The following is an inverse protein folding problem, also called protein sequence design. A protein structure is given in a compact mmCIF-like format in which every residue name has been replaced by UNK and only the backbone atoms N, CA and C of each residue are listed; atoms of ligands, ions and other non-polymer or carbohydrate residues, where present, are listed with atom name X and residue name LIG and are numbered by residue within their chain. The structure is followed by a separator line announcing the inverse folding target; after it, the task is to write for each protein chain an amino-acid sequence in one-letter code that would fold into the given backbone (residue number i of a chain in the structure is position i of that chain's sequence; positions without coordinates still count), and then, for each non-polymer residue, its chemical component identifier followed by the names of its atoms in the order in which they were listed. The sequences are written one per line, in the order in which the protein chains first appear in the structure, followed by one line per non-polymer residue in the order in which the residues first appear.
data_IF_615050096239
#
_entry.id   IF_615050096239
#
_cell.length_a   1.000
_cell.length_b   1.000
_cell.length_c   1.000
_cell.angle_alpha   90.00
_cell.angle_beta   90.00
_cell.angle_gamma   90.00
#
_symmetry.space_group_name_H-M   'P 1'
#
loop_
_entity.id
_entity.type
_entity.pdbx_description
1 polymer ?
#
# COMPACT_ATOMS: atom_id res chain seq x y z
N UNK A 1 -14.94 -4.06 -6.62
CA UNK A 1 -13.73 -4.21 -5.84
C UNK A 1 -12.81 -4.75 -7.15
N UNK A 2 -11.48 -3.54 -6.67
CA UNK A 2 -10.29 -3.78 -7.74
C UNK A 2 -9.69 -5.35 -7.08
N UNK A 3 -8.69 -4.43 -5.63
CA UNK A 3 -8.36 -5.51 -5.01
C UNK A 3 -8.21 -4.77 -3.65
N UNK A 4 -7.62 -5.51 -2.21
CA UNK A 4 -7.43 -4.98 -0.98
C UNK A 4 -6.44 -5.26 -0.56
N UNK A 5 -5.58 -4.38 0.28
CA UNK A 5 -4.65 -4.36 0.74
C UNK A 5 -4.03 -3.36 1.83
N UNK A 6 -2.93 -2.62 2.14
CA UNK A 6 -2.53 -2.38 3.62
C UNK A 6 -1.90 -1.47 3.14
N UNK A 7 -2.15 0.12 3.38
CA UNK A 7 -2.26 1.84 3.00
C UNK A 7 -0.64 1.57 3.67
N UNK A 8 0.28 2.12 2.40
CA UNK A 8 1.34 2.73 2.70
C UNK A 8 2.24 3.74 2.23
N UNK A 9 2.93 4.68 2.84
CA UNK A 9 3.76 5.69 2.67
C UNK A 9 5.49 6.08 3.03
N UNK A 10 5.42 7.28 2.91
CA UNK A 10 6.62 7.83 3.77
C UNK A 10 6.56 7.55 5.27
N UNK A 11 7.84 7.73 5.89
CA UNK A 11 8.28 7.44 7.22
C UNK A 11 8.04 9.29 7.95
N UNK A 12 7.66 9.76 8.60
CA UNK A 12 7.59 11.14 8.89
C UNK A 12 8.53 11.50 9.11
N UNK A 13 9.51 11.07 9.47
CA UNK A 13 10.92 11.58 9.42
C UNK A 13 11.86 11.74 8.15
N UNK A 14 11.06 11.15 6.71
CA UNK A 14 11.97 11.04 5.73
C UNK A 14 11.20 12.42 4.74
N UNK A 15 12.20 12.98 3.88
CA UNK A 15 11.62 13.85 2.57
C UNK A 15 11.93 12.98 1.49
N UNK A 16 10.84 13.16 0.66
CA UNK A 16 10.85 12.80 -0.86
C UNK A 16 9.75 11.32 -1.12
N UNK A 17 9.21 11.32 -0.03
CA UNK A 17 8.37 10.00 0.00
C UNK A 17 6.88 10.46 -0.42
N UNK A 18 6.04 10.04 -1.47
CA UNK A 18 4.74 10.34 -1.71
C UNK A 18 3.35 10.09 -0.56
N UNK A 19 2.24 10.70 -0.95
CA UNK A 19 1.23 10.55 -0.02
C UNK A 19 0.80 8.67 0.10
N UNK A 20 0.57 8.42 1.09
CA UNK A 20 -0.36 7.27 1.05
C UNK A 20 -0.90 6.02 -0.09
N UNK A 21 -0.18 5.32 -0.39
CA UNK A 21 -0.80 4.56 -1.42
C UNK A 21 -1.03 3.06 -1.03
N UNK A 22 -2.23 2.40 -1.74
CA UNK A 22 -2.77 0.91 -1.04
C UNK A 22 -1.92 0.07 -1.92
N UNK A 23 -1.14 -0.67 -1.12
CA UNK A 23 -0.32 -2.02 -1.30
C UNK A 23 -1.20 -3.17 -1.64
N UNK A 24 -0.88 -3.99 -2.25
CA UNK A 24 -1.78 -4.99 -3.18
C UNK A 24 -1.05 -6.12 -1.80
N UNK A 25 -1.76 -6.81 -1.22
CA UNK A 25 -1.65 -8.11 -0.16
C UNK A 25 -0.61 -9.35 -0.96
N UNK A 26 -1.13 -9.26 -2.93
CA UNK A 26 -0.31 -10.18 -3.26
C UNK A 26 0.94 -9.61 -3.93
N UNK A 27 1.80 -9.22 -4.10
CA UNK A 27 2.61 -8.54 -4.80
C UNK A 27 3.21 -9.78 -5.50
N UNK A 28 3.83 -9.02 -6.36
CA UNK A 28 4.64 -9.92 -7.95
C UNK A 28 6.12 -9.27 -7.26
N UNK A 29 6.94 -10.18 -6.65
CA UNK A 29 8.60 -10.47 -7.11
C UNK A 29 8.90 -10.82 -8.17
N UNK A 30 9.79 -9.91 -9.04
CA UNK A 30 10.43 -10.14 -9.73
C UNK A 30 12.46 -10.53 -9.76
N UNK A 31 12.86 -10.58 -10.21
CA UNK A 31 14.02 -10.97 -9.87
C UNK A 31 14.77 -9.45 -9.77
N UNK A 32 14.13 -9.26 -8.49
CA UNK A 32 14.92 -8.08 -7.59
C UNK A 32 15.96 -8.59 -6.77
N UNK A 33 17.36 -8.21 -7.12
CA UNK A 33 18.30 -8.07 -6.61
C UNK A 33 18.27 -6.79 -5.47
N UNK A 34 18.16 -7.01 -4.12
CA UNK A 34 18.32 -5.86 -3.58
C UNK A 34 19.28 -5.10 -3.41
N UNK A 35 19.33 -4.04 -4.40
CA UNK A 35 20.23 -2.73 -4.54
C UNK A 35 20.19 -1.98 -3.68
N UNK A 36 20.76 -1.76 -2.34
CA UNK A 36 21.12 -1.38 -1.26
C UNK A 36 22.25 -0.38 -1.39
N UNK A 37 21.87 0.47 -2.63
CA UNK A 37 22.38 1.70 -2.93
C UNK A 37 22.91 2.28 -1.67
N UNK A 38 21.84 3.02 -0.73
CA UNK A 38 21.72 3.91 0.46
C UNK A 38 21.03 5.34 -0.36
N UNK A 39 20.88 5.15 -1.85
CA UNK A 39 19.90 6.77 -2.04
C UNK A 39 18.34 6.38 -2.38
N UNK A 40 17.56 5.71 -1.95
CA UNK A 40 16.33 5.28 -2.65
C UNK A 40 15.11 6.31 -1.72
N UNK A 41 14.02 6.45 -2.44
CA UNK A 41 12.53 6.44 -1.00
C UNK A 41 12.54 5.93 -0.75
N UNK A 42 12.24 5.30 0.49
CA UNK A 42 11.90 4.35 1.72
C UNK A 42 10.35 4.21 1.25
N UNK A 43 9.77 2.75 1.44
CA UNK A 43 8.44 2.99 1.38
C UNK A 43 7.78 2.00 3.00
N UNK A 44 6.95 2.66 3.77
CA UNK A 44 6.58 2.32 5.09
C UNK A 44 5.07 1.52 5.33
N UNK A 45 4.60 0.61 5.17
CA UNK A 45 3.29 0.27 5.88
C UNK A 45 3.05 1.73 7.11
N UNK A 46 1.74 2.13 6.57
CA UNK A 46 0.77 2.62 7.59
C UNK A 46 0.41 1.93 8.67
N UNK A 47 0.47 2.08 10.22
CA UNK A 47 -0.55 1.85 11.03
C UNK A 47 -1.18 2.67 11.86
N UNK A 48 -1.94 2.00 12.71
CA UNK A 48 -3.11 2.86 13.70
C UNK A 48 -1.60 2.90 14.57
N UNK A 49 -1.62 4.38 14.70
CA UNK A 49 -0.53 5.11 15.85
C UNK A 49 -2.16 5.30 17.05
N UNK A 50 -2.43 4.54 17.67
CA UNK A 50 -3.86 5.12 18.92
C UNK A 50 -3.40 5.11 20.08
N UNK A 51 -3.33 6.13 21.00
CA UNK A 51 -3.17 5.86 22.55
C UNK A 51 -4.03 5.25 23.05
N UNK A 52 -5.11 5.49 22.75
CA UNK A 52 -6.54 4.82 23.16
C UNK A 52 -6.95 4.09 22.66
N UNK A 53 -7.93 2.83 22.85
CA UNK A 53 -8.68 1.76 21.74
C UNK A 53 -9.92 2.65 21.78
N UNK A 54 -11.16 2.59 20.87
CA UNK A 54 -12.21 2.77 21.00
C UNK A 54 -12.35 0.98 21.83
N UNK A 55 -13.61 1.03 22.39
CA UNK A 55 -13.85 0.08 23.19
C UNK A 55 -14.97 -0.92 22.33
N UNK A 56 -15.34 -0.11 21.18
CA UNK A 56 -16.03 -1.34 19.89
C UNK A 56 -14.89 -1.65 18.96
N UNK A 57 -13.76 -1.05 18.66
CA UNK A 57 -12.71 -1.69 17.51
C UNK A 57 -11.67 -2.26 18.19
N UNK A 58 -11.84 -2.83 19.45
CA UNK A 58 -11.03 -3.72 20.26
C UNK A 58 -9.14 -2.97 19.93
N UNK A 59 -8.16 -3.86 20.77
CA UNK A 59 -6.88 -3.55 20.13
C UNK A 59 -6.79 -2.95 18.91
N UNK A 60 -6.38 -1.60 18.44
CA UNK A 60 -6.12 -1.39 17.08
C UNK A 60 -4.27 -0.70 17.00
N UNK A 61 -3.37 -0.50 18.59
CA UNK A 61 -2.52 -0.01 18.24
C UNK A 61 -1.72 -1.13 17.61
N UNK A 62 -1.12 -0.32 16.58
CA UNK A 62 -0.03 -0.74 15.62
C UNK A 62 -0.23 -1.50 14.88
N UNK A 63 -1.55 -2.00 14.73
CA UNK A 63 -2.11 -2.79 13.57
C UNK A 63 -1.96 -2.25 12.02
N UNK A 64 -1.83 -2.90 11.01
CA UNK A 64 -1.74 -2.31 9.89
C UNK A 64 -3.42 -1.60 9.31
N UNK A 65 -2.91 -0.78 8.16
CA UNK A 65 -4.06 -0.12 8.02
C UNK A 65 -4.51 -0.43 6.49
N UNK A 66 -5.97 -1.01 6.80
CA UNK A 66 -6.02 -1.77 5.49
C UNK A 66 -6.88 -0.65 4.74
N UNK A 67 -6.88 -1.38 3.09
CA UNK A 67 -7.22 -0.09 1.66
C UNK A 67 -8.06 -1.17 1.24
N UNK A 68 -8.49 -0.56 0.07
CA UNK A 68 -9.43 -1.09 -0.71
C UNK A 68 -9.15 -0.18 -1.96
N UNK A 69 -9.11 -0.74 -3.15
CA UNK A 69 -9.10 -0.16 -4.56
C UNK A 69 -10.60 -0.40 -5.63
N UNK A 70 -11.18 0.63 -5.48
CA UNK A 70 -12.47 -0.06 -5.95
C UNK A 70 -12.63 0.30 -7.42
N UNK A 71 -13.47 -0.23 -8.66
CA UNK A 71 -14.05 0.39 -10.00
C UNK A 71 -14.42 1.48 -9.51
N UNK A 72 -14.00 2.44 -10.19
CA UNK A 72 -14.28 3.49 -11.25
C UNK A 72 -15.77 3.18 -12.22
N UNK A 73 -16.75 4.10 -11.76
CA UNK A 73 -17.76 3.82 -13.39
C UNK A 73 -17.44 4.43 -14.91
N UNK A 74 -16.09 5.21 -14.65
CA UNK A 74 -15.61 5.34 -15.64
C UNK A 74 -14.67 4.81 -16.52
N UNK A 75 -14.25 5.19 -17.79
CA UNK A 75 -12.68 4.27 -18.01
C UNK A 75 -11.53 4.99 -17.26
N UNK A 76 -10.71 3.91 -16.58
CA UNK A 76 -9.77 4.82 -15.88
C UNK A 76 -8.50 3.92 -15.65
N UNK A 77 -7.67 4.31 -15.94
CA UNK A 77 -6.30 3.82 -15.87
C UNK A 77 -5.53 3.61 -14.65
N UNK A 78 -4.68 2.72 -14.13
CA UNK A 78 -4.69 2.15 -12.51
C UNK A 78 -3.69 1.46 -12.87
N UNK A 79 -2.38 2.00 -12.15
CA UNK A 79 -0.90 1.45 -11.23
C UNK A 79 -1.36 0.41 -10.35
N UNK A 80 -1.13 -0.65 -10.33
CA UNK A 80 -1.16 -1.80 -9.57
C UNK A 80 0.04 -1.59 -8.76
N UNK A 81 0.86 -0.81 -7.90
CA UNK A 81 2.06 -1.14 -6.73
C UNK A 81 2.21 -2.83 -6.88
N UNK A 82 3.68 -2.56 -6.85
CA UNK A 82 4.28 -4.04 -6.40
C UNK A 82 3.99 -5.16 -7.57
N UNK A 83 3.25 -4.99 -8.89
CA UNK A 83 2.64 -6.15 -10.02
C UNK A 83 2.88 -5.44 -11.14
N UNK A 84 3.47 -6.63 -11.87
CA UNK A 84 3.69 -6.28 -13.65
C UNK A 84 2.88 -6.84 -14.12
N UNK A 85 1.21 -7.75 -14.02
CA UNK A 85 0.75 -7.97 -13.88
C UNK A 85 -0.64 -7.52 -14.03
N UNK A 86 -1.90 -7.45 -14.67
CA UNK A 86 -3.21 -6.87 -14.44
C UNK A 86 -3.85 -8.47 -13.53
N UNK A 87 -4.85 -7.49 -12.49
CA UNK A 87 -5.66 -8.37 -11.93
C UNK A 87 -6.69 -9.05 -13.14
N UNK A 88 -7.48 -10.56 -12.84
CA UNK A 88 -8.31 -11.09 -13.60
C UNK A 88 -9.48 -9.85 -14.29
N UNK A 89 -9.71 -10.12 -15.45
CA UNK A 89 -11.03 -9.31 -16.01
C UNK A 89 -10.31 -7.37 -16.69
N UNK A 90 -8.85 -7.53 -16.03
CA UNK A 90 -8.26 -6.20 -16.71
C UNK A 90 -6.70 -6.70 -17.28
N UNK A 91 -6.99 -5.57 -18.62
CA UNK A 91 -6.15 -5.44 -19.76
C UNK A 91 -4.95 -4.52 -19.51
N UNK A 92 -3.79 -4.58 -19.87
CA UNK A 92 -2.45 -3.52 -19.94
C UNK A 92 -2.93 -1.96 -21.01
#
# INVERSE_FOLDING_TARGET
MVYSGQAAGGHYQHTGSGKYICLPNDPEYDKYNQINDGYRSLMYGAVYETHQNPPALGDLYQNDVPCSVCLAREKTTLMIPGRSSCYNGWTK
#
